data_IF_831149343534
#
_entry.id   IF_831149343534
#
_cell.length_a   1.000
_cell.length_b   1.000
_cell.length_c   1.000
_cell.angle_alpha   90.00
_cell.angle_beta   90.00
_cell.angle_gamma   90.00
#
_symmetry.space_group_name_H-M   'P 1'
#
loop_
_entity.id
_entity.type
_entity.pdbx_description
1 polymer ?
#
# COMPACT_ATOMS: atom_id res chain seq x y z
N UNK A 1 -23.42 18.41 -10.41
CA UNK A 1 -23.67 16.91 -10.06
C UNK A 1 -21.66 16.36 -10.82
N UNK A 2 -21.19 16.28 -9.06
CA UNK A 2 -19.74 15.32 -9.06
C UNK A 2 -19.53 14.52 -9.73
N UNK A 3 -19.28 13.58 -10.86
CA UNK A 3 -18.84 12.63 -10.85
C UNK A 3 -17.82 11.90 -10.23
N UNK A 4 -17.93 10.91 -9.44
CA UNK A 4 -16.81 10.08 -8.14
C UNK A 4 -17.04 8.88 -8.71
N UNK A 5 -15.21 8.53 -9.02
CA UNK A 5 -15.13 7.02 -9.44
C UNK A 5 -14.62 6.32 -8.33
N UNK A 6 -15.03 5.40 -7.47
CA UNK A 6 -14.92 4.45 -6.67
C UNK A 6 -13.91 3.60 -7.14
N UNK A 7 -12.65 3.75 -6.83
CA UNK A 7 -11.41 2.27 -6.98
C UNK A 7 -10.88 1.92 -6.33
N UNK A 8 -10.37 0.99 -6.03
CA UNK A 8 -9.58 0.42 -4.58
C UNK A 8 -8.29 -0.59 -4.89
N UNK A 9 -7.11 0.32 -4.28
CA UNK A 9 -5.83 -0.23 -4.41
C UNK A 9 -5.63 0.32 -6.80
N UNK A 10 -6.18 0.97 -7.65
CA UNK A 10 -6.28 1.35 -8.61
C UNK A 10 -6.34 2.50 -9.01
N UNK A 11 -6.17 4.03 -8.00
CA UNK A 11 -6.28 5.23 -8.05
C UNK A 11 -5.31 6.17 -9.59
N UNK A 12 -3.98 5.09 -9.28
CA UNK A 12 -3.01 6.17 -9.97
C UNK A 12 -3.13 5.63 -11.29
N UNK A 13 -3.39 3.90 -11.87
CA UNK A 13 -4.05 3.58 -13.15
C UNK A 13 -5.12 4.06 -13.46
N UNK A 14 -6.59 4.23 -12.76
CA UNK A 14 -7.22 5.14 -13.19
C UNK A 14 -7.16 6.74 -13.57
N UNK A 15 -6.82 7.11 -13.20
CA UNK A 15 -6.25 8.78 -13.58
C UNK A 15 -5.33 8.86 -14.84
N UNK A 16 -4.09 7.58 -15.09
CA UNK A 16 -3.49 7.59 -16.23
C UNK A 16 -4.70 7.01 -16.96
N UNK A 17 -5.57 6.59 -17.15
CA UNK A 17 -6.47 5.85 -17.65
C UNK A 17 -7.19 7.20 -18.45
N UNK A 18 -7.91 7.49 -17.28
CA UNK A 18 -9.01 9.17 -17.90
C UNK A 18 -8.20 10.08 -18.44
N UNK A 19 -6.70 10.32 -17.97
CA UNK A 19 -6.41 11.32 -18.33
C UNK A 19 -5.90 11.01 -19.85
N UNK A 20 -5.64 9.93 -20.74
CA UNK A 20 -5.38 9.47 -21.54
C UNK A 20 -6.63 9.55 -22.58
N UNK A 21 -7.37 9.16 -21.99
CA UNK A 21 -9.03 9.57 -22.20
C UNK A 21 -9.14 10.91 -22.56
N UNK A 22 -8.81 11.58 -21.98
CA UNK A 22 -9.25 13.11 -21.76
C UNK A 22 -8.16 14.12 -22.69
N UNK A 23 -7.21 13.36 -23.05
CA UNK A 23 -5.92 13.63 -24.13
C UNK A 23 -6.72 13.18 -25.42
N UNK A 24 -7.11 12.08 -25.70
CA UNK A 24 -7.72 11.46 -27.18
C UNK A 24 -9.00 12.34 -27.23
N UNK A 25 -9.79 12.99 -26.04
CA UNK A 25 -11.27 13.67 -26.60
C UNK A 25 -11.04 15.36 -26.38
N UNK A 26 -9.69 15.66 -27.25
CA UNK A 26 -9.41 16.99 -26.84
C UNK A 26 -9.30 17.97 -28.06
N UNK A 27 -10.01 18.80 -28.28
CA UNK A 27 -10.37 19.55 -29.55
C UNK A 27 -9.43 19.74 -30.33
N UNK A 28 -8.10 20.14 -30.47
CA UNK A 28 -7.23 20.60 -31.29
C UNK A 28 -6.45 19.22 -31.85
N UNK A 29 -5.45 19.37 -33.32
CA UNK A 29 -4.94 18.62 -34.01
C UNK A 29 -4.44 17.69 -33.15
N UNK A 30 -3.94 17.28 -32.26
CA UNK A 30 -3.49 16.23 -31.37
C UNK A 30 -4.60 15.47 -31.05
N UNK A 31 -5.73 15.62 -31.45
CA UNK A 31 -6.86 14.88 -30.41
C UNK A 31 -7.56 14.49 -31.35
N UNK A 32 -7.55 12.41 -31.39
CA UNK A 32 -8.36 11.75 -32.73
C UNK A 32 -9.41 11.87 -32.73
N UNK A 33 -10.44 11.54 -32.06
CA UNK A 33 -11.39 11.23 -32.18
C UNK A 33 -12.41 12.53 -32.22
N UNK A 34 -12.27 13.75 -32.32
CA UNK A 34 -13.07 14.75 -33.19
C UNK A 34 -13.01 14.53 -34.32
N UNK A 35 -11.92 14.52 -35.23
CA UNK A 35 -11.61 14.41 -36.68
C UNK A 35 -12.38 12.88 -36.91
N UNK A 36 -12.20 12.02 -36.69
CA UNK A 36 -12.47 10.89 -36.86
C UNK A 36 -14.12 10.74 -36.92
N UNK A 37 -15.08 11.06 -35.66
CA UNK A 37 -16.41 11.64 -35.67
C UNK A 37 -16.45 12.26 -36.65
N UNK A 38 -15.91 14.03 -37.26
CA UNK A 38 -16.88 14.24 -38.60
C UNK A 38 -16.46 13.78 -39.86
N UNK A 39 -15.08 12.67 -39.84
CA UNK A 39 -15.04 11.90 -41.13
C UNK A 39 -16.57 10.77 -41.13
N UNK A 40 -16.78 10.06 -39.82
CA UNK A 40 -17.53 9.27 -40.05
C UNK A 40 -19.27 10.11 -40.39
N UNK A 41 -19.08 11.05 -39.70
CA UNK A 41 -20.77 11.96 -39.74
C UNK A 41 -20.78 12.28 -41.37
N UNK A 42 -19.85 12.58 -42.33
CA UNK A 42 -19.64 13.07 -43.58
C UNK A 42 -20.04 11.89 -44.28
N UNK A 43 -19.29 10.89 -43.86
CA UNK A 43 -19.65 9.81 -44.82
C UNK A 43 -21.22 9.01 -44.65
N UNK A 44 -21.41 9.21 -43.05
CA UNK A 44 -22.84 8.60 -43.09
C UNK A 44 -23.68 9.60 -43.62
N UNK A 45 -23.29 10.86 -43.59
CA UNK A 45 -24.49 11.90 -44.31
C UNK A 45 -24.62 11.55 -46.07
N UNK A 46 -23.33 11.06 -46.38
CA UNK A 46 -23.55 10.90 -48.02
C UNK A 46 -24.25 9.88 -48.22
N UNK A 47 -23.98 8.72 -47.07
CA UNK A 47 -24.37 7.41 -47.35
C UNK A 47 -26.14 7.41 -47.24
N UNK A 48 -26.71 8.58 -46.49
CA UNK A 48 -27.91 8.46 -46.18
C UNK A 48 -28.65 9.57 -47.50
N UNK A 49 -28.17 10.58 -48.09
CA UNK A 49 -27.98 11.00 -48.89
C UNK A 49 -28.63 10.17 -49.97
N UNK A 50 -27.74 8.97 -50.35
CA UNK A 50 -28.14 7.72 -51.30
C UNK A 50 -29.04 7.39 -51.32
N UNK A 51 -29.43 7.12 -50.09
CA UNK A 51 -30.39 5.90 -50.09
C UNK A 51 -32.11 6.74 -49.15
N UNK A 52 -32.19 8.08 -49.51
CA UNK A 52 -32.98 9.12 -49.55
C UNK A 52 -33.57 9.55 -51.50
N UNK A 53 -31.98 9.51 -52.06
CA UNK A 53 -32.81 9.55 -53.15
C UNK A 53 -33.13 8.48 -53.46
N UNK A 54 -32.94 6.87 -53.69
CA UNK A 54 -33.16 5.79 -54.21
C UNK A 54 -34.59 5.35 -53.58
N UNK A 55 -35.02 5.70 -51.95
CA UNK A 55 -36.43 5.33 -51.69
C UNK A 55 -37.28 6.50 -51.87
N UNK A 56 -36.96 8.13 -52.26
CA UNK A 56 -37.66 8.51 -52.26
C UNK A 56 -38.90 9.21 -51.04
N UNK A 57 -38.24 8.97 -50.05
CA UNK A 57 -38.58 8.99 -48.36
C UNK A 57 -37.78 9.78 -47.32
N UNK A 58 -37.96 11.25 -47.97
CA UNK A 58 -37.50 12.72 -47.10
C UNK A 58 -37.54 12.43 -45.18
N UNK A 59 -38.75 11.98 -44.99
CA UNK A 59 -38.88 11.41 -43.27
C UNK A 59 -37.92 10.64 -42.85
N UNK A 60 -37.51 9.71 -43.79
CA UNK A 60 -36.37 8.47 -43.11
C UNK A 60 -35.14 9.26 -43.27
N UNK A 61 -34.69 9.85 -43.90
CA UNK A 61 -33.44 11.02 -44.01
C UNK A 61 -33.12 12.00 -42.97
N UNK A 62 -34.53 12.65 -42.87
CA UNK A 62 -34.48 13.73 -41.78
C UNK A 62 -34.99 13.03 -40.38
N UNK A 63 -35.37 12.24 -40.59
CA UNK A 63 -35.50 11.19 -39.14
C UNK A 63 -33.86 11.04 -38.40
N UNK A 64 -33.02 10.38 -39.34
CA UNK A 64 -31.92 9.81 -39.24
C UNK A 64 -31.13 10.59 -39.05
N UNK A 65 -30.97 12.38 -39.63
CA UNK A 65 -30.27 13.05 -39.43
C UNK A 65 -30.07 13.86 -38.39
N UNK A 66 -31.90 14.07 -37.64
CA UNK A 66 -32.15 14.29 -36.23
C UNK A 66 -31.76 13.43 -35.22
N UNK A 67 -31.82 12.53 -35.36
CA UNK A 67 -31.31 11.61 -34.62
C UNK A 67 -29.56 11.76 -34.36
N UNK A 68 -28.48 11.58 -35.62
CA UNK A 68 -27.23 11.69 -35.54
C UNK A 68 -26.83 12.63 -34.80
N UNK A 69 -27.37 13.91 -35.38
CA UNK A 69 -26.88 15.41 -34.44
C UNK A 69 -27.09 15.28 -33.00
N UNK A 70 -28.39 14.33 -32.48
CA UNK A 70 -28.82 14.61 -30.80
C UNK A 70 -27.56 13.91 -30.35
N UNK A 71 -27.81 12.61 -30.79
CA UNK A 71 -26.80 11.66 -30.15
C UNK A 71 -25.01 11.85 -30.21
N UNK A 72 -25.10 12.54 -31.16
CA UNK A 72 -23.25 12.96 -31.16
C UNK A 72 -23.65 14.26 -30.62
N UNK A 73 -24.39 15.17 -30.49
CA UNK A 73 -24.32 16.17 -29.57
C UNK A 73 -24.15 15.83 -27.90
N UNK A 74 -25.14 14.95 -27.45
CA UNK A 74 -25.31 14.54 -26.29
C UNK A 74 -24.53 13.75 -25.67
N UNK A 75 -23.47 12.74 -26.56
CA UNK A 75 -22.68 11.84 -25.64
C UNK A 75 -21.22 12.13 -26.03
N UNK A 76 -21.22 13.11 -26.91
CA UNK A 76 -19.67 13.42 -27.22
C UNK A 76 -19.29 14.93 -26.87
N UNK A 77 -20.25 15.43 -27.06
CA UNK A 77 -19.52 17.21 -26.65
C UNK A 77 -19.39 17.33 -25.20
N UNK A 78 -20.55 17.10 -24.33
CA UNK A 78 -20.56 17.73 -22.90
C UNK A 78 -18.89 16.86 -22.43
N UNK A 79 -18.56 17.68 -22.12
CA UNK A 79 -17.25 17.34 -20.87
C UNK A 79 -17.76 17.51 -19.72
N UNK A 80 -17.02 16.81 -19.07
CA UNK A 80 -17.10 16.78 -17.33
C UNK A 80 -15.94 16.64 -16.58
N UNK A 81 -15.90 17.09 -15.42
CA UNK A 81 -14.37 16.71 -14.36
C UNK A 81 -15.15 15.20 -13.73
N UNK A 82 -13.77 14.66 -13.78
CA UNK A 82 -14.40 13.36 -12.68
C UNK A 82 -13.24 13.63 -11.70
N UNK A 83 -13.56 12.79 -10.60
CA UNK A 83 -13.08 12.57 -9.19
C UNK A 83 -12.56 11.10 -8.64
N UNK A 84 -11.48 11.13 -8.90
CA UNK A 84 -11.16 9.50 -8.27
C UNK A 84 -10.94 9.18 -7.15
N UNK A 85 -11.38 8.86 -6.53
CA UNK A 85 -11.27 8.60 -4.82
C UNK A 85 -10.61 6.91 -4.97
N UNK A 86 -9.94 6.69 -3.99
CA UNK A 86 -9.39 5.51 -3.63
C UNK A 86 -8.91 5.77 -2.62
N UNK A 87 -9.96 4.52 -1.50
CA UNK A 87 -9.48 4.86 -0.11
C UNK A 87 -8.28 4.06 0.46
N UNK A 88 -8.11 3.32 -0.69
CA UNK A 88 -7.13 2.50 0.26
C UNK A 88 -5.60 2.91 0.15
N UNK A 89 -5.56 3.84 -0.87
CA UNK A 89 -4.40 4.64 -1.02
C UNK A 89 -4.39 6.16 -0.47
N UNK A 90 -5.78 6.34 0.13
CA UNK A 90 -6.28 7.49 0.38
C UNK A 90 -5.81 8.72 -0.75
N UNK A 91 -6.27 8.21 -2.14
CA UNK A 91 -5.45 9.28 -3.00
C UNK A 91 -6.77 10.03 -3.54
N UNK A 92 -6.64 11.34 -3.71
CA UNK A 92 -7.81 11.90 -4.59
C UNK A 92 -6.85 12.47 -5.74
N UNK A 93 -8.07 12.52 -6.71
CA UNK A 93 -7.29 13.17 -8.19
C UNK A 93 -8.82 13.67 -8.87
N UNK A 94 -8.14 14.59 -9.09
CA UNK A 94 -9.00 14.87 -10.48
C UNK A 94 -8.65 15.20 -11.81
N UNK A 95 -9.58 14.89 -12.48
CA UNK A 95 -9.05 14.52 -14.44
C UNK A 95 -10.41 15.54 -14.80
N UNK A 96 -9.94 16.47 -16.06
CA UNK A 96 -10.35 17.75 -16.28
C UNK A 96 -10.54 16.91 -17.56
N UNK A 97 -11.96 17.13 -18.40
CA UNK A 97 -12.15 17.39 -19.88
C UNK A 97 -12.48 15.56 -20.39
N UNK A 98 -13.06 15.37 -19.31
CA UNK A 98 -13.48 13.59 -19.58
C UNK A 98 -14.87 13.64 -20.82
N UNK A 99 -15.61 13.03 -21.58
CA UNK A 99 -17.09 12.70 -22.00
C UNK A 99 -18.16 12.24 -21.11
N UNK A 100 -18.87 13.28 -20.81
CA UNK A 100 -19.85 13.25 -20.04
C UNK A 100 -20.62 11.66 -20.06
N UNK A 101 -21.21 11.32 -21.37
CA UNK A 101 -21.02 9.77 -21.41
C UNK A 101 -20.13 9.45 -20.23
N UNK A 102 -19.51 9.00 -20.77
CA UNK A 102 -18.52 8.06 -19.77
C UNK A 102 -18.23 8.61 -18.51
N UNK A 103 -17.54 9.71 -17.93
CA UNK A 103 -17.74 10.39 -16.87
C UNK A 103 -18.97 9.88 -15.59
N UNK A 104 -20.02 9.55 -16.76
CA UNK A 104 -21.15 9.36 -15.73
C UNK A 104 -21.94 7.77 -15.55
N UNK A 105 -21.22 7.21 -16.90
CA UNK A 105 -21.68 5.82 -16.61
C UNK A 105 -20.39 5.08 -15.63
N UNK A 106 -19.37 5.94 -15.81
CA UNK A 106 -18.04 4.82 -14.92
C UNK A 106 -18.48 5.79 -13.18
N UNK A 107 -18.94 6.32 -13.22
CA UNK A 107 -19.45 7.27 -12.15
C UNK A 107 -20.68 6.34 -11.13
N UNK A 108 -21.64 5.76 -11.92
CA UNK A 108 -22.98 4.93 -11.94
C UNK A 108 -22.04 3.82 -11.60
N UNK A 109 -21.74 3.11 -12.37
CA UNK A 109 -21.25 1.43 -12.22
C UNK A 109 -20.08 1.85 -11.20
N UNK A 110 -19.22 2.74 -10.74
CA UNK A 110 -18.77 2.75 -9.47
C UNK A 110 -19.28 2.89 -8.39
N UNK A 111 -20.35 3.23 -8.44
CA UNK A 111 -21.15 4.00 -7.22
C UNK A 111 -22.02 2.33 -7.12
N UNK A 112 -22.34 1.75 -7.73
CA UNK A 112 -23.01 0.46 -7.92
C UNK A 112 -22.17 -0.52 -7.12
N UNK A 113 -21.14 -0.64 -7.97
CA UNK A 113 -19.81 -1.26 -7.47
C UNK A 113 -19.12 -1.19 -5.97
N UNK A 114 -19.22 -0.14 -5.55
CA UNK A 114 -18.89 0.65 -3.90
C UNK A 114 -20.05 -0.26 -3.10
N UNK A 115 -21.38 0.35 -3.52
CA UNK A 115 -22.61 -0.49 -2.88
C UNK A 115 -22.67 -1.78 -2.68
N UNK A 116 -22.14 -2.71 -3.70
CA UNK A 116 -22.19 -4.34 -3.58
C UNK A 116 -20.70 -4.48 -2.48
N UNK A 117 -19.88 -3.82 -2.57
CA UNK A 117 -18.63 -4.25 -1.67
C UNK A 117 -18.84 -3.81 -0.30
N UNK A 118 -19.47 -2.54 0.06
CA UNK A 118 -20.22 -2.67 1.74
C UNK A 118 -20.79 -3.65 2.16
N UNK A 119 -22.04 -4.58 1.15
CA UNK A 119 -23.41 -4.83 0.93
C UNK A 119 -22.00 -6.49 1.63
N UNK A 120 -21.63 -6.59 0.83
CA UNK A 120 -20.53 -7.78 0.90
C UNK A 120 -19.64 -7.69 1.95
N UNK A 121 -18.91 -7.10 2.62
CA UNK A 121 -18.19 -6.83 3.69
C UNK A 121 -19.35 -6.77 5.09
N UNK A 122 -20.73 -6.16 4.89
CA UNK A 122 -21.46 -6.21 6.12
C UNK A 122 -21.40 -7.91 6.54
N UNK A 123 -21.86 -8.96 5.35
CA UNK A 123 -21.98 -10.20 5.80
C UNK A 123 -21.02 -11.04 5.33
N UNK A 124 -19.93 -10.50 5.20
CA UNK A 124 -18.54 -11.38 5.50
C UNK A 124 -17.58 -10.60 6.48
N UNK A 125 -18.14 -9.97 7.19
CA UNK A 125 -17.13 -9.97 8.68
C UNK A 125 -16.83 -10.95 9.32
N UNK A 126 -15.45 -11.15 9.21
CA UNK A 126 -14.55 -12.49 9.89
C UNK A 126 -14.29 -11.42 11.72
N UNK A 127 -14.39 -12.12 12.42
CA UNK A 127 -13.94 -11.55 13.95
C UNK A 127 -12.97 -10.59 13.59
N UNK A 128 -12.02 -10.76 12.83
CA UNK A 128 -10.57 -10.02 12.70
C UNK A 128 -10.49 -9.55 10.76
N UNK A 129 -11.65 -9.03 10.75
CA UNK A 129 -12.14 -8.36 9.02
C UNK A 129 -11.54 -7.42 8.87
N UNK A 130 -10.40 -7.00 8.24
CA UNK A 130 -10.15 -5.48 7.82
C UNK A 130 -11.16 -5.17 6.79
N UNK A 131 -11.83 -3.95 6.97
CA UNK A 131 -12.65 -3.65 6.42
C UNK A 131 -12.10 -3.12 4.53
N UNK A 132 -12.69 -3.47 3.84
CA UNK A 132 -11.40 -3.66 2.44
C UNK A 132 -11.46 -2.02 1.62
N UNK A 133 -13.24 -1.82 2.17
CA UNK A 133 -12.97 -0.55 1.94
C UNK A 133 -11.98 0.70 2.60
N UNK A 134 -11.57 0.48 3.51
CA UNK A 134 -10.82 1.49 4.17
C UNK A 134 -9.49 0.77 4.06
N UNK A 135 -9.34 -0.19 4.89
CA UNK A 135 -7.52 -0.86 4.55
C UNK A 135 -7.57 -1.90 4.53
N UNK A 136 -7.84 -2.76 3.27
CA UNK A 136 -8.10 -3.72 2.90
C UNK A 136 -6.70 -4.70 2.53
N UNK A 137 -6.55 -5.70 2.43
CA UNK A 137 -5.44 -7.03 2.25
C UNK A 137 -3.89 -5.84 1.55
N UNK A 138 -4.56 -5.00 1.21
CA UNK A 138 -3.10 -4.35 0.14
C UNK A 138 -2.72 -3.51 0.85
N UNK A 139 -3.56 -2.70 1.65
CA UNK A 139 -2.91 -2.22 3.24
C UNK A 139 -1.59 -2.56 3.85
N UNK A 140 -2.91 -4.13 4.13
CA UNK A 140 -1.73 -4.68 5.13
C UNK A 140 -0.41 -5.75 4.37
N UNK A 141 -0.31 -5.93 2.95
CA UNK A 141 0.69 -6.28 2.68
C UNK A 141 1.73 -5.31 2.22
N UNK A 142 0.89 -3.87 2.15
CA UNK A 142 2.35 -2.98 2.35
C UNK A 142 2.78 -2.46 3.83
N UNK A 143 2.30 -2.95 4.22
CA UNK A 143 2.70 -2.76 6.20
C UNK A 143 3.64 -4.04 6.62
N UNK A 144 3.16 -5.22 5.58
CA UNK A 144 4.16 -6.02 6.26
C UNK A 144 5.70 -5.91 5.32
N UNK A 145 5.78 -5.11 4.20
CA UNK A 145 7.08 -5.02 3.65
C UNK A 145 7.33 -3.87 3.92
N UNK A 146 6.67 -3.20 4.94
CA UNK A 146 7.54 -1.68 5.36
C UNK A 146 7.44 -2.26 6.57
N UNK A 147 7.30 -3.45 7.56
CA UNK A 147 7.99 -3.61 8.93
C UNK A 147 9.36 -4.01 8.50
N UNK A 148 9.82 -5.11 7.36
CA UNK A 148 10.63 -5.90 7.22
C UNK A 148 11.82 -4.76 6.85
N UNK A 149 11.70 -3.39 6.69
CA UNK A 149 12.62 -2.26 6.35
C UNK A 149 12.93 -1.63 8.03
N UNK A 150 12.21 -2.21 8.96
CA UNK A 150 12.76 -1.36 10.49
C UNK A 150 13.80 -2.16 10.62
N UNK A 151 14.78 -1.08 11.37
CA UNK A 151 15.91 -1.22 11.84
C UNK A 151 16.20 -0.61 13.00
N UNK A 152 17.51 -1.06 13.99
CA UNK A 152 17.41 -0.16 14.94
C UNK A 152 17.77 1.39 14.33
N UNK A 153 17.64 2.44 14.89
CA UNK A 153 17.89 3.72 14.83
C UNK A 153 18.60 4.28 15.32
N UNK A 154 18.61 3.95 17.15
CA UNK A 154 19.39 4.87 18.20
C UNK A 154 20.54 4.08 18.31
N UNK A 155 21.74 4.88 17.64
CA UNK A 155 22.93 4.91 17.73
C UNK A 155 23.71 3.86 19.20
N UNK A 156 23.51 4.10 19.75
CA UNK A 156 23.83 3.68 21.22
C UNK A 156 23.90 2.29 21.72
N UNK A 157 22.35 2.17 21.47
CA UNK A 157 21.30 0.69 21.71
C UNK A 157 22.05 0.00 20.22
N UNK A 158 22.12 0.60 18.87
CA UNK A 158 22.51 -0.32 18.06
C UNK A 158 24.11 -0.75 17.87
N UNK A 159 25.18 -0.06 18.43
CA UNK A 159 26.29 -0.21 18.67
C UNK A 159 26.20 -1.43 20.30
N UNK A 160 25.43 -1.18 21.08
CA UNK A 160 25.36 -2.61 22.34
C UNK A 160 24.83 -3.84 21.63
N UNK A 161 24.16 -3.60 20.63
CA UNK A 161 23.24 -4.29 20.22
C UNK A 161 23.86 -5.35 19.02
N UNK A 162 24.69 -4.97 18.27
CA UNK A 162 25.85 -5.09 17.29
C UNK A 162 26.78 -6.26 18.41
N UNK A 163 27.50 -5.61 19.39
CA UNK A 163 28.21 -6.30 20.28
C UNK A 163 27.52 -7.52 20.47
N UNK A 164 27.01 -7.08 21.60
CA UNK A 164 25.68 -8.08 21.92
C UNK A 164 25.35 -9.82 21.16
N UNK A 165 25.06 -8.90 19.70
CA UNK A 165 24.42 -10.13 18.86
C UNK A 165 26.25 -11.15 18.14
N UNK A 166 27.05 -10.28 18.24
CA UNK A 166 28.32 -10.69 17.76
C UNK A 166 28.82 -11.75 18.67
N UNK A 167 29.05 -11.24 19.93
CA UNK A 167 29.43 -11.67 21.11
C UNK A 167 29.05 -12.97 22.42
N UNK A 168 27.53 -12.63 21.56
CA UNK A 168 26.43 -13.39 22.99
C UNK A 168 25.64 -14.50 21.79
N UNK A 169 25.32 -13.76 21.00
CA UNK A 169 24.40 -13.99 20.02
C UNK A 169 24.86 -15.30 19.18
N UNK A 170 25.84 -15.11 18.00
CA UNK A 170 26.29 -15.59 16.92
C UNK A 170 27.15 -16.48 17.52
N UNK A 171 28.01 -15.99 18.63
CA UNK A 171 29.00 -17.48 19.23
C UNK A 171 28.21 -17.73 20.43
N UNK A 172 27.60 -18.17 20.79
CA UNK A 172 27.04 -19.53 21.45
C UNK A 172 26.06 -20.47 20.25
N UNK A 173 25.29 -19.39 19.45
CA UNK A 173 24.60 -20.36 18.16
C UNK A 173 25.89 -20.78 17.65
N UNK A 174 26.82 -20.83 17.03
CA UNK A 174 27.76 -21.55 16.49
C UNK A 174 29.10 -22.79 17.53
N UNK A 175 28.59 -22.28 18.94
CA UNK A 175 29.29 -23.42 20.10
C UNK A 175 28.05 -24.20 19.63
N UNK A 176 26.55 -24.29 19.60
CA UNK A 176 25.46 -25.27 19.38
C UNK A 176 24.81 -25.82 20.92
N UNK A 177 25.77 -25.44 22.15
CA UNK A 177 24.85 -26.03 22.89
C UNK A 177 24.00 -25.89 23.77
N UNK A 178 23.39 -24.46 23.25
CA UNK A 178 21.98 -23.92 23.79
C UNK A 178 20.67 -23.60 22.83
N UNK A 179 21.95 -23.56 21.70
CA UNK A 179 20.63 -23.03 20.52
C UNK A 179 21.28 -23.12 19.21
N UNK A 180 21.04 -22.93 17.91
CA UNK A 180 22.00 -23.14 16.44
C UNK A 180 21.30 -22.34 15.81
N UNK A 181 22.27 -22.10 14.87
CA UNK A 181 21.37 -21.28 14.28
C UNK A 181 20.39 -21.11 12.94
N UNK A 182 20.04 -22.40 13.17
CA UNK A 182 18.74 -23.32 12.80
C UNK A 182 17.46 -22.73 13.39
N UNK A 183 17.78 -22.77 15.18
CA UNK A 183 16.77 -22.12 15.80
C UNK A 183 16.41 -21.08 16.05
N UNK A 184 17.54 -20.03 15.55
CA UNK A 184 17.36 -18.51 15.18
C UNK A 184 16.44 -18.36 13.98
N UNK A 185 16.31 -19.11 13.36
CA UNK A 185 15.62 -18.86 12.08
C UNK A 185 14.36 -19.00 12.51
N UNK A 186 14.27 -20.32 12.51
CA UNK A 186 12.87 -20.82 12.99
C UNK A 186 12.03 -20.39 14.07
N UNK A 187 12.73 -19.92 14.82
CA UNK A 187 11.95 -19.55 16.45
C UNK A 187 11.12 -17.85 16.07
N UNK A 188 9.70 -17.87 16.70
CA UNK A 188 8.84 -16.86 16.58
C UNK A 188 9.16 -15.67 17.57
N UNK A 189 9.99 -15.99 18.55
CA UNK A 189 10.80 -14.98 19.36
C UNK A 189 12.26 -14.79 19.54
N UNK A 190 12.96 -14.24 18.62
CA UNK A 190 14.30 -14.30 18.55
C UNK A 190 15.14 -13.92 19.76
N UNK A 191 14.05 -12.84 20.42
CA UNK A 191 15.23 -11.95 21.18
C UNK A 191 14.53 -13.10 22.72
N UNK A 192 13.29 -13.23 22.84
CA UNK A 192 12.84 -13.79 23.78
C UNK A 192 13.88 -15.20 23.83
N UNK A 193 14.24 -15.88 22.85
CA UNK A 193 15.37 -17.12 22.73
C UNK A 193 16.83 -16.69 23.43
N UNK A 194 17.06 -15.42 22.68
CA UNK A 194 18.53 -15.20 23.24
C UNK A 194 18.51 -14.47 24.75
N UNK A 195 17.83 -14.26 25.05
CA UNK A 195 17.73 -13.77 26.71
C UNK A 195 17.46 -14.49 27.39
N UNK A 196 16.46 -15.24 27.14
CA UNK A 196 16.42 -16.45 28.55
C UNK A 196 17.93 -17.15 28.35
N UNK A 197 18.30 -17.82 27.22
CA UNK A 197 20.01 -18.42 27.02
C UNK A 197 20.70 -17.61 27.00
N UNK A 198 21.07 -16.58 27.39
CA UNK A 198 21.81 -15.44 27.65
C UNK A 198 23.29 -16.24 28.61
N UNK A 199 24.57 -16.29 28.06
CA UNK A 199 25.31 -16.72 28.82
C UNK A 199 25.74 -15.75 30.07
N UNK A 200 25.73 -16.27 31.06
CA UNK A 200 26.24 -15.48 32.75
C UNK A 200 28.14 -15.41 32.59
N UNK A 201 28.53 -16.28 31.60
CA UNK A 201 29.88 -16.35 31.55
C UNK A 201 30.68 -14.99 30.50
N UNK A 202 30.04 -15.56 29.14
CA UNK A 202 30.23 -14.93 28.54
C UNK A 202 29.90 -13.53 28.75
N UNK A 203 30.83 -12.18 28.04
CA UNK A 203 30.43 -10.68 28.31
C UNK A 203 30.69 -9.87 27.15
N UNK A 204 30.21 -9.07 27.15
CA UNK A 204 30.33 -7.84 26.13
C UNK A 204 30.88 -6.45 26.29
N UNK A 205 31.10 -5.24 25.77
CA UNK A 205 31.34 -4.51 25.95
C UNK A 205 30.30 -3.67 25.87
N UNK A 206 29.68 -2.99 26.87
CA UNK A 206 28.90 -2.34 26.59
C UNK A 206 28.70 -0.91 26.92
N UNK A 207 28.14 0.15 26.40
CA UNK A 207 28.59 1.18 26.38
C UNK A 207 27.49 2.16 26.58
N UNK A 208 27.77 2.82 27.47
CA UNK A 208 26.55 4.44 27.99
C UNK A 208 27.10 6.02 27.75
N UNK A 209 26.09 6.29 27.81
CA UNK A 209 26.29 7.96 27.56
C UNK A 209 26.60 8.58 28.93
N UNK A 210 26.81 7.79 30.24
CA UNK A 210 28.14 8.18 31.29
C UNK A 210 29.17 7.57 31.09
N UNK A 211 28.88 6.13 30.85
CA UNK A 211 29.92 5.34 31.18
C UNK A 211 30.88 4.74 29.73
N UNK A 212 32.18 5.11 29.47
CA UNK A 212 32.76 4.42 28.20
C UNK A 212 33.19 3.45 27.53
N UNK A 213 32.83 2.63 28.41
CA UNK A 213 32.05 1.26 28.34
C UNK A 213 32.91 0.26 29.53
N UNK A 214 32.25 -1.07 29.90
CA UNK A 214 32.20 -1.40 30.90
C UNK A 214 31.74 -2.60 30.29
N UNK A 215 32.48 -3.84 30.73
CA UNK A 215 32.40 -5.53 30.24
C UNK A 215 31.10 -5.53 30.77
N UNK A 216 30.03 -6.36 30.60
CA UNK A 216 29.22 -6.77 31.21
C UNK A 216 28.66 -8.34 30.66
N UNK A 217 28.58 -9.34 31.68
CA UNK A 217 27.86 -10.70 31.10
C UNK A 217 26.76 -10.18 30.22
N UNK A 218 26.79 -11.55 29.00
CA UNK A 218 25.30 -11.22 28.17
C UNK A 218 23.88 -11.78 29.06
N UNK A 219 24.37 -11.73 29.92
CA UNK A 219 22.76 -12.27 30.81
C UNK A 219 22.08 -10.74 31.17
N UNK A 220 23.89 -10.10 31.75
CA UNK A 220 23.11 -8.27 32.30
C UNK A 220 23.11 -7.20 31.33
N UNK A 221 23.94 -7.89 30.42
CA UNK A 221 23.23 -6.61 29.43
C UNK A 221 22.29 -7.34 28.38
N UNK A 222 21.82 -8.44 28.20
CA UNK A 222 20.68 -8.36 27.57
C UNK A 222 19.18 -8.10 28.17
N UNK A 223 19.44 -7.83 29.65
CA UNK A 223 18.52 -7.45 30.80
C UNK A 223 18.58 -5.44 30.73
N UNK A 224 19.87 -4.88 30.33
CA UNK A 224 19.81 -3.75 30.08
C UNK A 224 18.80 -3.30 29.14
N UNK A 225 19.67 -4.31 27.45
CA UNK A 225 18.71 -3.80 26.81
C UNK A 225 17.61 -4.09 26.56
N UNK A 226 16.87 -5.41 27.36
CA UNK A 226 15.52 -5.03 27.39
C UNK A 226 14.57 -3.91 27.63
N UNK A 227 15.22 -3.36 28.48
CA UNK A 227 14.94 -2.48 29.06
C UNK A 227 14.55 -0.83 28.34
N UNK A 228 15.34 -0.89 26.82
CA UNK A 228 15.62 0.48 25.96
C UNK A 228 14.42 -0.59 24.60
N UNK A 229 14.16 -1.68 24.63
CA UNK A 229 13.43 -1.80 23.50
C UNK A 229 12.10 -1.35 23.20
N UNK A 230 11.36 -0.61 23.93
CA UNK A 230 10.06 0.26 23.90
C UNK A 230 10.74 1.52 23.44
N UNK A 231 11.73 2.07 24.27
CA UNK A 231 11.78 3.23 23.63
C UNK A 231 12.69 3.20 22.19
N UNK A 232 13.05 2.50 21.95
CA UNK A 232 13.59 2.36 20.13
C UNK A 232 12.68 1.85 19.43
N UNK A 233 11.66 1.25 19.51
CA UNK A 233 10.60 0.39 18.98
C UNK A 233 9.79 2.34 18.53
N UNK A 234 9.52 2.81 19.61
CA UNK A 234 8.98 3.72 19.67
C UNK A 234 9.83 5.00 18.04
N UNK A 235 10.86 5.14 18.93
CA UNK A 235 11.70 5.46 17.85
C UNK A 235 11.35 5.17 16.43
N UNK A 236 11.59 3.98 16.08
CA UNK A 236 11.42 3.49 15.10
C UNK A 236 10.31 3.41 14.14
N UNK A 237 9.21 3.31 15.12
CA UNK A 237 7.56 3.97 14.48
C UNK A 237 7.69 4.97 13.96
N UNK A 238 8.22 6.21 14.43
CA UNK A 238 8.14 7.64 14.49
C UNK A 238 8.86 8.02 13.17
N UNK A 239 9.81 7.02 12.66
CA UNK A 239 10.62 6.97 11.11
C UNK A 239 10.16 6.05 10.28
N UNK A 240 9.98 5.27 10.63
CA UNK A 240 9.54 4.37 9.73
C UNK A 240 7.73 4.25 9.36
N UNK A 241 7.29 4.09 10.47
CA UNK A 241 5.55 3.81 11.29
C UNK A 241 4.48 5.30 10.30
N UNK A 242 5.27 6.64 10.40
CA UNK A 242 4.65 7.49 9.65
C UNK A 242 3.96 7.50 8.47
N UNK A 243 4.36 7.09 7.54
CA UNK A 243 3.93 7.14 5.83
C UNK A 243 3.99 5.75 5.65
N UNK A 244 2.73 4.85 5.38
CA UNK A 244 2.50 3.89 4.57
C UNK A 244 1.64 4.32 3.45
N UNK A 245 1.79 3.37 2.63
CA UNK A 245 1.34 3.77 1.15
C UNK A 245 0.63 5.30 1.08
N UNK A 246 1.43 6.08 0.66
CA UNK A 246 0.92 7.89 0.82
C UNK A 246 0.00 7.90 2.01
N UNK A 247 -0.22 7.18 2.80
CA UNK A 247 -0.85 7.91 3.83
C UNK A 247 0.00 7.82 5.08
N UNK A 248 -0.59 9.57 6.13
CA UNK A 248 0.06 9.67 7.45
C UNK A 248 -0.46 9.11 8.34
N UNK A 249 0.14 7.66 9.22
CA UNK A 249 -0.84 7.16 10.30
C UNK A 249 -0.45 8.01 11.42
N UNK A 250 -1.29 7.82 12.29
CA UNK A 250 -1.04 7.95 13.95
C UNK A 250 -0.60 6.74 14.03
N UNK A 251 0.12 7.12 15.43
CA UNK A 251 1.01 5.90 16.14
C UNK A 251 -0.16 4.41 16.52
N UNK A 252 -1.01 4.68 16.94
CA UNK A 252 -2.43 3.98 17.89
C UNK A 252 -2.93 3.06 16.59
N UNK A 253 -2.75 4.24 15.34
CA UNK A 253 -3.63 3.59 14.10
C UNK A 253 -2.44 2.74 13.34
N UNK A 254 -1.21 2.87 13.69
CA UNK A 254 -0.55 1.78 12.75
C UNK A 254 -0.24 0.59 13.45
N UNK A 255 -0.27 0.58 15.00
CA UNK A 255 -0.44 -0.66 15.92
C UNK A 255 -1.15 -1.59 15.68
N UNK A 256 -2.51 -0.56 15.05
CA UNK A 256 -3.49 -1.42 15.36
C UNK A 256 -4.11 -2.06 14.15
N UNK A 257 -3.57 -1.64 13.11
CA UNK A 257 -3.48 -1.90 11.55
C UNK A 257 -2.37 -3.18 11.41
N UNK A 258 -1.54 -3.10 12.51
CA UNK A 258 -0.50 -3.75 12.21
C UNK A 258 -0.88 -5.07 12.50
N UNK A 259 -1.09 -4.67 14.09
CA UNK A 259 -1.80 -6.29 14.53
C UNK A 259 -2.76 -7.16 13.67
N UNK A 260 -3.97 -6.38 12.98
CA UNK A 260 -5.13 -6.94 12.50
C UNK A 260 -4.73 -7.42 11.05
N UNK A 261 -3.72 -6.55 10.51
CA UNK A 261 -3.15 -7.24 9.20
C UNK A 261 -2.17 -8.26 9.26
N UNK A 262 -1.19 -8.34 10.21
CA UNK A 262 -0.49 -10.01 10.46
C UNK A 262 -1.62 -10.67 10.52
N UNK A 263 -2.56 -10.84 11.70
CA UNK A 263 -3.20 -11.70 12.01
C UNK A 263 -4.00 -12.21 10.90
N UNK A 264 -4.69 -10.84 9.91
CA UNK A 264 -5.46 -11.84 8.68
C UNK A 264 -4.68 -12.64 7.83
N UNK A 265 -3.30 -12.37 7.81
CA UNK A 265 -2.21 -12.97 6.85
C UNK A 265 -1.82 -14.08 7.34
N UNK A 266 -1.71 -14.51 8.74
CA UNK A 266 -1.03 -15.45 9.29
C UNK A 266 -1.65 -16.08 10.04
N UNK A 267 -2.77 -15.69 10.43
CA UNK A 267 -3.70 -16.42 11.48
C UNK A 267 -3.63 -16.39 13.09
N UNK A 268 -2.16 -16.02 13.06
CA UNK A 268 -1.37 -15.58 14.59
C UNK A 268 -1.76 -14.23 15.02
N UNK A 269 -2.54 -14.60 16.35
CA UNK A 269 -2.26 -12.94 17.07
C UNK A 269 -1.49 -12.83 17.82
N UNK A 270 -0.83 -11.41 17.49
CA UNK A 270 0.94 -11.39 18.00
C UNK A 270 0.63 -9.66 18.45
N UNK A 271 1.41 -9.38 19.66
CA UNK A 271 1.27 -7.86 19.60
C UNK A 271 2.22 -7.12 18.56
N UNK A 272 2.01 -6.16 17.98
CA UNK A 272 2.44 -5.55 16.51
C UNK A 272 3.98 -4.68 17.60
N UNK A 273 4.32 -4.69 18.77
CA UNK A 273 5.42 -4.37 19.57
C UNK A 273 6.74 -5.91 19.24
N UNK A 274 5.65 -6.78 19.82
CA UNK A 274 6.70 -8.31 19.59
C UNK A 274 7.19 -8.47 17.99
N UNK A 275 6.63 -7.98 16.91
CA UNK A 275 6.52 -8.52 15.53
C UNK A 275 7.43 -7.25 15.17
N UNK A 276 7.65 -6.40 15.63
CA UNK A 276 8.41 -5.27 14.92
C UNK A 276 10.15 -5.18 15.80
N UNK A 277 10.18 -6.10 17.08
CA UNK A 277 11.21 -6.76 17.42
C UNK A 277 11.92 -7.36 17.26
N UNK A 278 10.87 -8.47 16.72
CA UNK A 278 11.48 -9.82 15.74
C UNK A 278 11.59 -9.00 14.44
N UNK A 279 11.23 -8.19 13.62
CA UNK A 279 11.74 -7.94 12.15
C UNK A 279 13.09 -7.24 12.86
N UNK A 280 12.92 -6.39 13.65
CA UNK A 280 14.13 -5.90 13.92
C UNK A 280 15.63 -6.77 14.33
N UNK A 281 15.24 -8.01 14.91
CA UNK A 281 16.28 -8.35 15.44
C UNK A 281 16.92 -9.07 14.16
N UNK A 282 15.74 -9.73 13.49
CA UNK A 282 16.26 -10.42 12.03
C UNK A 282 17.45 -9.30 11.20
N UNK A 283 16.70 -8.17 11.20
CA UNK A 283 17.42 -7.23 10.69
C UNK A 283 19.12 -6.86 10.84
N UNK A 284 19.15 -7.38 12.18
CA UNK A 284 20.45 -6.52 13.13
C UNK A 284 21.29 -7.94 12.77
N UNK A 285 20.52 -8.74 13.08
CA UNK A 285 21.74 -10.27 12.64
C UNK A 285 22.20 -10.50 11.26
N UNK A 286 21.52 -9.95 10.50
CA UNK A 286 21.80 -9.82 8.96
C UNK A 286 22.86 -8.66 8.67
N UNK A 287 22.91 -7.95 9.05
CA UNK A 287 23.58 -6.43 9.24
C UNK A 287 24.89 -7.16 10.47
N UNK A 288 24.91 -7.85 11.12
CA UNK A 288 26.03 -7.95 11.94
C UNK A 288 26.80 -9.11 11.33
N UNK A 289 26.09 -10.35 10.92
CA UNK A 289 26.75 -11.04 10.04
C UNK A 289 27.20 -10.70 8.73
N UNK A 290 26.95 -9.64 7.66
CA UNK A 290 27.70 -8.92 6.57
C UNK A 290 28.61 -7.89 6.95
N UNK A 291 28.73 -7.29 8.05
CA UNK A 291 29.77 -6.29 8.77
C UNK A 291 30.98 -7.15 8.91
N UNK A 292 30.74 -8.58 8.92
CA UNK A 292 32.24 -9.80 9.56
C UNK A 292 32.72 -10.44 8.01
N UNK A 293 32.04 -10.36 6.96
CA UNK A 293 32.96 -10.54 6.11
C UNK A 293 33.17 -9.86 5.05
N UNK A 294 33.13 -8.43 5.08
CA UNK A 294 34.24 -7.17 4.91
C UNK A 294 35.68 -7.10 5.75
#
# INVERSE_FOLDING_TARGET
MEHVITTYGGGELFVLVFNGIAALFKTNHTGLVMPLIRIGLMVGSVYMLIIMLVRSSLEEGLKWLLWVIIATNLLFLPKTTVFIHDPLTNMRAKVDHVPFALGAFASLVSQVGRGITEQMESVFTLPDYMPYHQTGTVFASSLMSQIGQFRIVDPEFKGNMERFINQCVVYDAMIGHKYTLADLQNTPDIWTLVRTQASPVLGFLYKSTHNPGAVVTCREGATSLEALWRDEIDRATAIYGIRVQNQNLTRAAFFTNLQNGYQLMTGIAENASNLLKQEMMINAIEEASNNKLS
#
